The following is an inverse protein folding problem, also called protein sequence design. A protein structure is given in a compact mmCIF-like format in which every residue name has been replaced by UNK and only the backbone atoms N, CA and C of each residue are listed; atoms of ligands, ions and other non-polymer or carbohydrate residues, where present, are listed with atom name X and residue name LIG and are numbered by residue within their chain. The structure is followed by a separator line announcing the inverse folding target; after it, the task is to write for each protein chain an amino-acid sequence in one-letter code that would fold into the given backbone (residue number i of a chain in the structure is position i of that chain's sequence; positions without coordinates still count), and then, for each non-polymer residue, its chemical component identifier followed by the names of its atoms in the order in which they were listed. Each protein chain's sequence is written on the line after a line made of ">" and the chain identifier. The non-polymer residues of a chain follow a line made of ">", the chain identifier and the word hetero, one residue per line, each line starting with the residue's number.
data_IF_783312994620
#
_entry.id   IF_783312994620
#
_cell.length_a   1.000
_cell.length_b   1.000
_cell.length_c   1.000
_cell.angle_alpha   90.00
_cell.angle_beta   90.00
_cell.angle_gamma   90.00
#
_symmetry.space_group_name_H-M   'P 1'
#
loop_
_entity.id
_entity.type
_entity.pdbx_description
1 polymer ?
#
# COMPACT_ATOMS: atom_id res chain seq x y z
N UNK A 1 13.82 18.00 7.33
CA UNK A 1 12.80 17.77 8.94
C UNK A 1 11.79 17.88 8.57
N UNK A 2 10.66 16.79 7.90
CA UNK A 2 9.62 16.51 8.12
C UNK A 2 8.89 16.87 9.39
N UNK A 3 7.96 18.01 9.81
CA UNK A 3 6.82 18.06 11.05
C UNK A 3 5.57 16.93 10.82
N UNK A 4 6.26 16.17 11.06
CA UNK A 4 4.78 14.73 11.35
C UNK A 4 3.86 16.30 12.14
N UNK A 5 2.82 15.96 11.36
CA UNK A 5 1.40 16.88 12.27
C UNK A 5 0.75 15.39 12.64
N UNK A 6 1.25 15.46 14.07
CA UNK A 6 0.75 14.14 14.72
C UNK A 6 -0.31 15.22 15.25
N UNK A 7 -1.56 15.56 15.02
CA UNK A 7 -2.97 15.92 15.26
C UNK A 7 -3.16 14.84 16.82
N UNK A 8 -2.30 14.61 17.48
CA UNK A 8 -3.08 14.59 18.50
C UNK A 8 -4.05 14.73 19.24
N UNK A 9 -5.41 14.34 18.21
CA UNK A 9 -6.66 14.44 19.07
C UNK A 9 -6.76 13.95 20.50
N UNK A 10 -6.16 14.49 21.74
CA UNK A 10 -6.43 13.89 22.79
C UNK A 10 -7.82 13.82 23.57
N UNK A 11 -8.55 12.35 22.97
CA UNK A 11 -10.19 12.55 23.40
C UNK A 11 -10.35 11.80 24.14
N UNK A 12 -9.86 11.79 25.69
CA UNK A 12 -9.61 11.79 27.07
C UNK A 12 -10.10 12.31 27.77
N UNK A 13 -10.39 13.74 27.62
CA UNK A 13 -11.15 14.50 28.31
C UNK A 13 -12.73 14.25 28.24
N UNK A 14 -13.22 13.86 29.35
CA UNK A 14 -14.80 13.67 29.43
C UNK A 14 -15.80 14.63 29.26
N UNK A 15 -15.95 14.90 27.96
CA UNK A 15 -16.96 16.86 27.56
C UNK A 15 -17.78 16.94 28.43
N UNK A 16 -17.77 17.47 29.26
CA UNK A 16 -18.73 18.26 30.23
C UNK A 16 -19.50 18.89 28.81
N UNK A 17 -20.62 18.32 28.26
CA UNK A 17 -21.57 18.97 27.52
C UNK A 17 -22.00 20.54 27.34
N UNK A 18 -20.72 21.26 26.47
CA UNK A 18 -21.39 22.80 26.04
C UNK A 18 -22.82 22.71 24.72
N UNK A 19 -23.98 22.93 25.50
CA UNK A 19 -25.12 23.39 24.75
C UNK A 19 -24.53 24.08 23.13
N UNK A 20 -23.92 24.34 22.83
CA UNK A 20 -23.58 24.97 21.55
C UNK A 20 -22.62 24.05 20.60
N UNK A 21 -22.96 23.70 19.69
CA UNK A 21 -22.10 23.15 18.29
C UNK A 21 -20.80 22.84 18.41
N UNK A 22 -20.15 21.96 19.77
CA UNK A 22 -19.39 20.94 19.50
C UNK A 22 -19.54 19.92 18.42
N UNK A 23 -18.70 19.74 17.29
CA UNK A 23 -18.12 18.40 16.41
C UNK A 23 -18.46 17.27 16.71
N UNK A 24 -19.09 16.43 16.42
CA UNK A 24 -19.54 15.16 17.17
C UNK A 24 -18.11 14.50 16.66
N UNK A 25 -17.92 13.32 17.67
CA UNK A 25 -16.75 12.74 17.97
C UNK A 25 -16.53 11.76 16.34
N UNK A 26 -17.75 11.70 15.76
CA UNK A 26 -18.00 11.10 14.23
C UNK A 26 -17.51 11.92 13.26
N UNK A 27 -17.56 13.12 13.40
CA UNK A 27 -16.89 14.24 12.84
C UNK A 27 -15.49 14.41 12.51
N UNK A 28 -14.70 14.11 13.77
CA UNK A 28 -13.63 14.59 13.91
C UNK A 28 -12.93 13.43 13.56
N UNK A 29 -13.20 11.67 13.46
CA UNK A 29 -13.17 10.32 13.07
C UNK A 29 -13.19 10.68 11.98
N UNK A 30 -14.14 11.00 10.88
CA UNK A 30 -14.53 11.19 9.83
C UNK A 30 -13.10 12.12 9.04
N UNK A 31 -12.84 13.19 9.67
CA UNK A 31 -11.38 13.89 9.23
C UNK A 31 -10.78 12.91 9.37
N UNK A 32 -10.48 11.96 10.23
CA UNK A 32 -9.13 10.99 10.44
C UNK A 32 -9.32 9.87 9.48
N UNK A 33 -10.47 9.57 8.77
CA UNK A 33 -10.95 8.47 8.06
C UNK A 33 -10.35 9.60 6.94
N UNK A 34 -10.82 10.82 6.45
CA UNK A 34 -9.91 11.23 4.91
C UNK A 34 -8.50 11.63 5.42
N UNK A 35 -7.66 11.60 6.48
CA UNK A 35 -6.37 11.68 6.58
C UNK A 35 -5.47 10.77 6.11
N UNK A 36 -6.41 9.34 6.40
CA UNK A 36 -5.85 8.15 6.31
C UNK A 36 -5.49 7.74 4.53
N UNK A 37 -6.16 8.41 3.83
CA UNK A 37 -5.74 8.48 1.98
C UNK A 37 -4.90 9.16 1.56
N UNK A 38 -4.34 10.52 2.42
CA UNK A 38 -3.19 11.42 2.14
C UNK A 38 -1.77 10.49 2.32
N UNK A 39 -1.39 10.07 1.28
CA UNK A 39 -0.34 9.94 1.73
C UNK A 39 1.39 10.75 2.00
N UNK A 40 1.71 10.46 3.22
CA UNK A 40 2.64 11.34 4.12
C UNK A 40 3.74 12.07 2.83
N UNK A 41 4.06 11.34 1.72
CA UNK A 41 5.19 12.30 0.83
C UNK A 41 4.66 13.27 -0.33
N UNK A 42 3.48 13.12 -0.08
CA UNK A 42 2.51 14.57 -0.72
C UNK A 42 2.25 15.63 -0.16
N UNK A 43 3.48 16.15 0.60
CA UNK A 43 2.28 17.26 1.71
C UNK A 43 2.39 18.79 2.10
N UNK A 44 2.80 18.93 0.51
CA UNK A 44 2.69 20.28 -0.15
C UNK A 44 1.12 20.97 -0.34
N UNK A 45 0.17 20.24 -0.89
CA UNK A 45 -1.30 20.74 -0.95
C UNK A 45 -2.00 19.84 -0.91
N UNK A 46 -1.78 19.18 -0.46
CA UNK A 46 -2.51 17.92 0.47
C UNK A 46 -3.18 18.26 1.96
N UNK A 47 -1.80 19.09 2.46
CA UNK A 47 -2.22 19.29 3.80
C UNK A 47 -3.03 20.53 4.00
N UNK A 48 -3.55 21.41 2.94
CA UNK A 48 -4.29 22.70 2.66
C UNK A 48 -5.49 22.55 3.20
N UNK A 49 -6.49 21.86 1.97
CA UNK A 49 -7.54 21.06 2.39
C UNK A 49 -7.20 20.43 3.91
N UNK A 50 -6.86 19.86 3.82
CA UNK A 50 -7.18 18.97 5.18
C UNK A 50 -7.16 20.03 6.40
N UNK A 51 -6.49 20.87 6.32
CA UNK A 51 -6.46 21.86 7.47
C UNK A 51 -7.53 22.81 7.50
N UNK A 52 -7.79 23.20 6.55
CA UNK A 52 -9.36 23.88 6.63
C UNK A 52 -10.19 23.06 6.73
N UNK A 53 -10.43 21.68 6.04
CA UNK A 53 -11.68 21.00 7.39
C UNK A 53 -11.26 20.69 8.68
N UNK A 54 -10.38 20.74 9.17
CA UNK A 54 -10.18 20.52 10.59
C UNK A 54 -10.67 21.65 11.36
N UNK A 55 -10.19 22.87 10.81
CA UNK A 55 -10.70 24.19 11.53
C UNK A 55 -11.76 24.14 11.25
N UNK A 56 -12.45 24.12 10.28
CA UNK A 56 -14.28 24.10 10.54
C UNK A 56 -15.18 23.09 10.95
N UNK A 57 -14.49 21.97 11.11
CA UNK A 57 -14.92 20.83 12.15
C UNK A 57 -14.33 21.34 13.45
N UNK A 58 -13.18 22.13 14.27
CA UNK A 58 -13.10 22.45 15.18
C UNK A 58 -13.57 23.38 15.65
N UNK A 59 -14.51 24.39 14.42
CA UNK A 59 -15.41 25.40 14.81
C UNK A 59 -16.84 25.17 15.16
N UNK A 60 -16.87 23.89 14.41
CA UNK A 60 -18.31 23.19 15.39
C UNK A 60 -19.17 22.62 13.75
N UNK A 61 -18.69 22.68 12.67
CA UNK A 61 -19.64 22.64 11.27
C UNK A 61 -19.10 21.28 11.47
N UNK A 62 -20.21 20.00 11.07
CA UNK A 62 -20.31 19.28 10.72
C UNK A 62 -19.10 19.27 9.97
N UNK A 63 -18.70 17.39 9.09
CA UNK A 63 -17.90 17.26 8.07
C UNK A 63 -18.58 17.64 6.60
N UNK A 64 -20.01 17.22 6.62
CA UNK A 64 -20.61 17.11 5.55
C UNK A 64 -20.77 18.66 5.11
N UNK A 65 -21.27 19.67 6.22
CA UNK A 65 -21.19 21.24 6.07
C UNK A 65 -19.64 21.81 5.24
N UNK A 66 -18.74 21.18 5.81
CA UNK A 66 -17.61 21.79 5.62
C UNK A 66 -16.82 21.01 4.36
N UNK A 67 -17.22 19.92 4.33
CA UNK A 67 -17.07 19.76 2.92
C UNK A 67 -17.98 20.66 1.24
N UNK A 68 -18.94 20.37 2.03
CA UNK A 68 -19.79 20.88 1.13
C UNK A 68 -19.07 23.02 1.31
N UNK A 69 -18.65 23.05 2.08
CA UNK A 69 -18.33 24.45 1.79
C UNK A 69 -16.66 24.96 1.35
N UNK A 70 -15.91 23.90 1.19
CA UNK A 70 -14.70 23.53 -0.15
C UNK A 70 -15.33 24.49 -1.32
N UNK A 71 -14.30 24.68 -2.03
CA UNK A 71 -14.32 25.82 -3.19
C UNK A 71 -14.03 24.60 -3.91
N UNK A 72 -14.41 24.94 -6.07
CA UNK A 72 -14.52 24.02 -6.09
C UNK A 72 -12.71 23.06 -6.75
N UNK A 73 -12.11 23.82 -7.06
CA UNK A 73 -10.95 23.16 -7.17
C UNK A 73 -10.24 22.65 -5.34
N UNK A 74 -10.59 23.13 -4.41
CA UNK A 74 -10.42 22.40 -3.20
C UNK A 74 -10.97 21.14 -3.09
N UNK A 75 -12.62 20.91 -3.32
CA UNK A 75 -13.19 19.95 -3.46
C UNK A 75 -12.51 18.87 -4.86
N UNK A 76 -12.39 19.42 -6.12
CA UNK A 76 -11.64 18.36 -7.03
C UNK A 76 -10.39 17.99 -6.42
N UNK A 77 -9.59 18.66 -5.60
CA UNK A 77 -8.16 17.98 -4.86
C UNK A 77 -8.42 16.84 -4.38
N UNK A 78 -9.39 16.74 -3.26
CA UNK A 78 -9.78 15.93 -2.35
C UNK A 78 -10.26 15.09 -2.77
N UNK A 79 -11.39 15.16 -4.01
CA UNK A 79 -11.30 14.10 -4.97
C UNK A 79 -10.95 13.07 -5.41
N UNK A 80 -9.51 14.06 -5.96
CA UNK A 80 -8.78 13.43 -7.09
C UNK A 80 -7.67 12.80 -5.83
N UNK A 81 -7.35 13.04 -4.78
CA UNK A 81 -6.55 12.20 -3.97
C UNK A 81 -7.26 11.07 -3.12
N UNK A 82 -8.84 11.25 -2.47
CA UNK A 82 -9.11 10.51 -1.66
C UNK A 82 -10.31 8.81 -2.86
N UNK A 83 -10.71 10.12 -4.02
CA UNK A 83 -11.62 9.17 -4.83
C UNK A 83 -12.96 9.43 -4.67
N UNK A 84 -13.91 9.98 -6.24
CA UNK A 84 -14.97 11.04 -5.04
C UNK A 84 -16.02 9.59 -4.53
N UNK A 85 -15.79 8.48 -5.01
CA UNK A 85 -16.86 7.49 -4.43
C UNK A 85 -16.93 7.20 -2.91
N UNK A 86 -14.90 7.21 -2.55
CA UNK A 86 -14.70 7.23 -1.44
C UNK A 86 -15.11 8.64 0.11
N UNK A 87 -14.97 9.87 -1.15
CA UNK A 87 -15.56 10.64 -0.30
C UNK A 87 -16.65 10.72 -0.22
N UNK A 88 -17.73 10.51 -0.73
CA UNK A 88 -19.35 10.14 -0.41
C UNK A 88 -19.52 8.95 0.60
N UNK A 89 -19.21 7.74 0.18
CA UNK A 89 -18.79 6.60 1.46
C UNK A 89 -18.44 7.36 3.32
N UNK A 90 -17.66 8.32 3.36
CA UNK A 90 -17.62 8.43 4.22
C UNK A 90 -18.47 9.69 4.69
N UNK A 91 -18.72 10.41 4.03
CA UNK A 91 -19.55 11.37 4.20
C UNK A 91 -20.93 10.67 4.84
N UNK A 92 -21.42 9.25 3.95
CA UNK A 92 -22.49 8.61 4.30
C UNK A 92 -22.19 7.82 5.89
N UNK A 93 -20.85 7.91 6.38
CA UNK A 93 -20.70 6.72 7.36
C UNK A 93 -20.92 7.75 8.40
N UNK A 94 -20.14 9.05 8.04
CA UNK A 94 -20.37 10.05 9.21
C UNK A 94 -21.60 10.61 9.93
N UNK A 95 -22.74 10.34 8.92
CA UNK A 95 -24.27 10.86 8.84
C UNK A 95 -24.56 9.20 9.44
N UNK A 96 -24.57 8.80 10.28
CA UNK A 96 -24.71 7.47 10.45
C UNK A 96 -25.00 7.73 11.80
N UNK A 97 -26.43 6.92 12.30
CA UNK A 97 -26.78 7.77 13.55
C UNK A 97 -26.70 6.25 14.95
N UNK A 98 -26.34 4.91 14.01
CA UNK A 98 -26.45 3.92 14.72
C UNK A 98 -25.03 3.51 14.76
N UNK A 99 -24.76 3.41 16.40
CA UNK A 99 -23.09 3.06 16.39
C UNK A 99 -22.74 1.89 15.84
N UNK A 100 -23.37 0.87 15.76
CA UNK A 100 -22.99 -0.69 15.33
C UNK A 100 -22.85 -0.80 13.46
N UNK A 101 -23.68 0.16 12.75
CA UNK A 101 -23.64 0.48 11.40
C UNK A 101 -22.77 1.38 11.12
N UNK A 102 -22.32 2.23 11.99
CA UNK A 102 -21.33 2.79 12.03
C UNK A 102 -20.09 2.18 12.00
N UNK A 103 -19.62 1.66 12.53
CA UNK A 103 -18.51 0.59 12.97
C UNK A 103 -18.69 -0.26 11.73
N UNK A 104 -19.01 -1.07 11.15
CA UNK A 104 -19.53 -2.04 10.58
C UNK A 104 -19.27 -1.02 9.15
N UNK A 105 -19.64 -0.19 8.58
CA UNK A 105 -19.41 0.40 7.56
C UNK A 105 -17.91 1.00 7.47
N UNK A 106 -17.16 1.47 8.46
CA UNK A 106 -16.09 1.54 8.50
C UNK A 106 -15.12 0.37 8.29
N UNK A 107 -15.77 -0.44 9.07
CA UNK A 107 -14.98 -1.98 8.79
C UNK A 107 -14.76 -2.67 7.26
N UNK A 108 -16.03 -2.26 6.55
CA UNK A 108 -16.31 -2.77 5.42
C UNK A 108 -15.65 -1.82 4.47
N UNK A 109 -15.30 -0.50 4.38
CA UNK A 109 -14.77 0.55 3.90
C UNK A 109 -13.32 -0.13 3.92
N UNK A 110 -12.58 -0.41 4.86
CA UNK A 110 -11.28 -0.63 5.73
C UNK A 110 -10.71 -2.15 4.47
N UNK A 111 -12.05 -3.19 4.19
CA UNK A 111 -12.06 -4.45 3.79
C UNK A 111 -12.07 -3.31 1.93
N UNK A 112 -12.22 -3.26 1.76
CA UNK A 112 -12.53 -2.27 -0.07
C UNK A 112 -11.34 -1.86 -0.21
N UNK A 113 -11.03 -0.68 0.90
CA UNK A 113 -9.64 -0.50 0.55
C UNK A 113 -8.08 -1.26 0.73
N UNK A 114 -8.30 -2.06 1.15
CA UNK A 114 -7.49 -3.43 1.34
C UNK A 114 -7.95 -4.08 -0.10
N UNK A 115 -8.37 -4.28 -0.70
CA UNK A 115 -9.17 -5.23 -1.85
C UNK A 115 -8.10 -4.11 -2.80
N UNK A 116 -8.56 -2.82 -2.94
CA UNK A 116 -8.01 -2.17 -3.75
C UNK A 116 -6.93 -1.93 -3.91
N UNK A 117 -5.40 -2.74 -2.86
CA UNK A 117 -4.23 -2.64 -2.28
C UNK A 117 -3.72 -1.12 -1.72
N UNK A 118 -4.59 -0.74 -1.24
CA UNK A 118 -4.42 0.20 -0.33
C UNK A 118 -3.91 0.05 1.15
N UNK A 119 -2.79 -0.68 1.35
CA UNK A 119 -2.76 -1.23 2.79
C UNK A 119 -2.38 -0.23 3.15
N UNK A 120 -1.98 1.17 3.46
CA UNK A 120 -1.52 2.66 4.85
C UNK A 120 -2.84 2.33 5.16
N UNK A 121 -4.32 3.45 3.85
CA UNK A 121 -5.55 3.58 4.57
C UNK A 121 -5.99 2.40 5.24
N UNK A 122 -5.96 1.35 4.66
CA UNK A 122 -6.64 -0.03 5.21
C UNK A 122 -5.98 -0.58 6.69
N UNK A 123 -5.04 0.31 6.68
CA UNK A 123 -4.52 -0.47 8.22
C UNK A 123 -4.58 0.82 9.15
N UNK A 124 -4.54 1.90 8.93
CA UNK A 124 -5.17 3.13 9.55
C UNK A 124 -6.35 3.14 10.22
N UNK A 125 -7.72 2.70 9.11
CA UNK A 125 -8.74 2.15 9.50
C UNK A 125 -8.83 1.15 10.29
N UNK A 126 -8.14 0.24 10.51
CA UNK A 126 -8.21 -1.35 11.38
C UNK A 126 -7.70 -0.21 12.60
N UNK A 127 -6.70 0.18 12.57
CA UNK A 127 -5.93 0.59 13.87
C UNK A 127 -6.95 1.52 14.45
N UNK A 128 -7.73 2.44 14.03
CA UNK A 128 -8.72 3.53 14.29
C UNK A 128 -10.39 2.38 15.26
N UNK A 129 -10.40 1.15 14.47
CA UNK A 129 -11.72 0.90 15.19
C UNK A 129 -10.76 -0.04 16.51
N UNK A 130 -9.93 -0.04 16.61
CA UNK A 130 -8.99 -0.87 17.59
C UNK A 130 -8.90 -0.07 18.08
N UNK A 131 -8.35 1.27 18.64
CA UNK A 131 -8.34 2.08 19.09
C UNK A 131 -9.39 3.00 20.08
N UNK A 132 -10.09 2.81 19.06
CA UNK A 132 -11.76 3.00 19.77
C UNK A 132 -12.00 2.78 20.79
N UNK A 133 -11.74 1.70 21.31
CA UNK A 133 -11.74 1.06 22.69
C UNK A 133 -13.48 0.70 22.70
N UNK A 134 -14.07 0.86 23.73
CA UNK A 134 -15.42 0.48 24.32
C UNK A 134 -16.41 1.56 23.51
N UNK A 135 -15.91 2.51 22.21
CA UNK A 135 -16.93 2.83 21.43
C UNK A 135 -17.38 1.94 20.22
N UNK A 136 -16.39 1.34 20.18
CA UNK A 136 -16.39 0.35 19.17
C UNK A 136 -17.35 -0.66 19.77
N UNK A 137 -17.95 -1.71 18.83
CA UNK A 137 -18.39 -3.26 19.53
C UNK A 137 -17.30 -3.89 19.26
N UNK A 138 -17.48 -5.35 20.80
CA UNK A 138 -15.60 -5.89 20.77
C UNK A 138 -16.07 -6.51 19.28
N UNK A 139 -17.15 -7.21 19.10
CA UNK A 139 -16.81 -7.90 17.66
C UNK A 139 -15.72 -7.05 16.54
N UNK A 140 -16.57 -6.21 15.81
CA UNK A 140 -15.96 -4.66 15.20
C UNK A 140 -14.13 -4.67 16.02
N UNK A 141 -13.67 -4.61 17.05
CA UNK A 141 -12.69 -4.55 17.28
C UNK A 141 -11.55 -6.08 16.80
N UNK A 142 -12.49 -6.79 17.39
CA UNK A 142 -11.47 -8.38 17.04
C UNK A 142 -11.55 -8.53 15.91
N UNK A 143 -12.32 -8.46 14.78
CA UNK A 143 -12.20 -8.08 13.44
C UNK A 143 -10.57 -7.61 13.02
N UNK A 144 -11.33 -6.39 13.38
CA UNK A 144 -10.29 -5.54 13.13
C UNK A 144 -8.82 -5.64 13.49
N UNK A 145 -8.72 -6.01 14.36
CA UNK A 145 -7.28 -6.77 15.33
C UNK A 145 -6.74 -7.41 13.78
N UNK A 146 -7.52 -8.73 13.92
CA UNK A 146 -7.08 -10.42 13.26
C UNK A 146 -6.76 -9.51 11.47
N UNK A 147 -7.41 -8.36 11.57
CA UNK A 147 -7.32 -8.34 9.47
C UNK A 147 -5.47 -7.48 9.94
N UNK A 148 -5.39 -6.69 11.19
CA UNK A 148 -4.32 -5.92 11.10
C UNK A 148 -2.89 -7.00 11.51
N UNK A 149 -3.17 -8.02 12.10
CA UNK A 149 -2.33 -8.46 11.99
C UNK A 149 -2.48 -9.72 10.79
N UNK A 150 -3.10 -9.81 10.51
CA UNK A 150 -2.92 -10.57 8.66
C UNK A 150 -2.25 -9.70 7.83
N UNK A 151 -2.08 -8.34 7.73
CA UNK A 151 -1.66 -7.00 7.48
C UNK A 151 -0.13 -7.08 7.36
N UNK A 152 -0.05 -7.21 9.00
CA UNK A 152 1.52 -7.34 9.67
C UNK A 152 2.06 -8.38 9.21
N UNK A 153 1.59 -9.39 8.78
CA UNK A 153 2.05 -10.98 8.70
C UNK A 153 2.30 -11.51 9.84
N UNK A 154 1.47 -11.54 10.96
CA UNK A 154 1.13 -12.21 11.86
C UNK A 154 -0.65 -12.72 11.94
N UNK A 155 -0.41 -13.53 12.89
CA UNK A 155 -1.99 -14.15 13.23
C UNK A 155 -2.05 -15.50 12.95
N UNK A 156 -3.25 -16.35 12.81
CA UNK A 156 -3.80 -17.86 11.92
C UNK A 156 -3.27 -17.71 10.73
N UNK A 157 -2.53 -19.11 10.54
CA UNK A 157 -1.87 -19.15 9.10
C UNK A 157 -3.22 -19.40 8.07
N UNK A 158 -3.97 -19.71 8.48
CA UNK A 158 -5.20 -19.59 7.20
C UNK A 158 -5.99 -18.25 6.69
N UNK A 159 -5.93 -17.13 7.19
CA UNK A 159 -6.58 -15.69 7.23
C UNK A 159 -5.01 -15.06 5.92
N UNK A 160 -3.61 -15.45 6.64
CA UNK A 160 -2.51 -15.10 6.10
C UNK A 160 -2.27 -15.76 4.66
N UNK A 161 -2.57 -17.44 4.61
CA UNK A 161 -2.23 -17.50 3.49
C UNK A 161 -4.01 -17.08 2.34
N UNK A 162 -4.51 -16.58 2.72
CA UNK A 162 -6.24 -16.61 2.13
C UNK A 162 -5.29 -14.60 1.33
N UNK A 163 -4.91 -14.28 2.53
CA UNK A 163 -4.13 -12.59 2.00
C UNK A 163 -3.23 -12.76 0.78
N UNK A 164 -2.23 -13.83 0.85
CA UNK A 164 -0.73 -14.06 0.35
C UNK A 164 -1.18 -14.35 -0.94
N UNK A 165 -2.44 -15.66 -0.84
CA UNK A 165 -3.07 -16.10 -2.66
C UNK A 165 -3.64 -15.39 -3.03
N UNK A 166 -4.53 -14.28 -2.43
CA UNK A 166 -5.31 -13.31 -3.18
C UNK A 166 -3.94 -12.24 -4.07
N UNK A 167 -3.18 -11.63 -3.21
CA UNK A 167 -1.75 -10.91 -3.71
C UNK A 167 -1.34 -11.53 -4.48
N UNK A 168 -0.88 -12.86 -4.40
CA UNK A 168 -0.20 -13.20 -5.44
C UNK A 168 -1.07 -13.53 -6.71
N UNK A 169 -2.20 -14.09 -6.43
CA UNK A 169 -3.10 -14.18 -7.96
C UNK A 169 -3.30 -12.85 -8.30
N UNK A 170 -3.57 -11.81 -7.53
CA UNK A 170 -3.91 -10.05 -8.11
C UNK A 170 -2.52 -9.96 -8.73
N UNK A 171 -1.39 -10.29 -8.46
CA UNK A 171 0.00 -9.75 -9.02
C UNK A 171 0.08 -10.70 -10.06
N UNK A 172 0.00 -11.98 -10.26
CA UNK A 172 -0.04 -12.64 -11.20
C UNK A 172 -0.28 -12.66 -12.24
N UNK A 173 -1.72 -11.91 -12.21
CA UNK A 173 -2.86 -11.03 -13.14
C UNK A 173 -2.10 -10.04 -13.72
N UNK A 174 -1.05 -9.26 -12.98
CA UNK A 174 -1.52 -7.74 -13.23
C UNK A 174 0.19 -7.84 -14.29
N UNK A 175 -0.46 -7.51 -15.94
CA UNK A 175 0.30 -7.68 -16.68
C UNK A 175 1.95 -6.71 -16.90
N UNK A 176 2.21 -5.60 -15.51
CA UNK A 176 2.98 -4.66 -15.17
C UNK A 176 4.21 -5.77 -14.72
N UNK A 177 3.44 -6.73 -13.52
CA UNK A 177 4.23 -7.78 -12.76
C UNK A 177 3.87 -8.85 -13.91
N UNK A 178 3.64 -9.67 -14.72
CA UNK A 178 4.02 -10.93 -15.41
C UNK A 178 4.94 -10.40 -16.24
N UNK A 179 5.26 -9.43 -17.03
CA UNK A 179 6.04 -8.74 -17.99
C UNK A 179 7.73 -8.86 -18.03
N UNK A 180 7.95 -8.42 -16.33
CA UNK A 180 9.49 -8.60 -16.15
C UNK A 180 9.86 -10.28 -15.60
N UNK A 181 8.45 -10.87 -15.35
CA UNK A 181 9.11 -12.00 -14.82
C UNK A 181 9.00 -13.18 -15.95
N UNK A 182 8.63 -12.98 -16.97
CA UNK A 182 8.14 -13.31 -18.42
C UNK A 182 9.39 -13.01 -19.16
N UNK A 183 10.29 -11.88 -19.02
CA UNK A 183 11.54 -11.29 -19.63
C UNK A 183 12.80 -12.04 -18.93
N UNK A 184 12.54 -11.47 -17.74
CA UNK A 184 13.55 -12.71 -16.77
C UNK A 184 13.63 -14.33 -16.95
N UNK A 185 12.55 -14.70 -17.13
CA UNK A 185 12.59 -16.55 -17.75
C UNK A 185 13.21 -17.03 -19.07
N UNK A 186 12.68 -15.98 -20.21
CA UNK A 186 13.46 -15.97 -21.91
C UNK A 186 14.44 -15.74 -21.08
N UNK A 187 15.30 -14.66 -20.58
CA UNK A 187 17.07 -13.95 -20.53
C UNK A 187 17.33 -15.59 -19.85
N UNK A 188 17.19 -16.16 -18.82
CA UNK A 188 17.82 -17.34 -18.04
C UNK A 188 17.70 -18.65 -19.31
N UNK A 189 16.60 -18.36 -20.13
CA UNK A 189 16.44 -19.78 -20.71
C UNK A 189 17.25 -19.61 -21.53
N UNK A 190 17.48 -18.12 -22.52
CA UNK A 190 18.69 -18.02 -23.73
C UNK A 190 20.35 -18.09 -23.03
N UNK A 191 19.85 -17.76 -21.52
CA UNK A 191 21.97 -17.85 -21.28
C UNK A 191 22.20 -19.64 -20.70
N UNK A 192 21.10 -19.88 -20.44
CA UNK A 192 21.59 -21.62 -20.07
C UNK A 192 21.78 -22.45 -21.55
N UNK A 193 20.96 -22.14 -22.32
CA UNK A 193 20.99 -22.95 -23.72
C UNK A 193 22.23 -22.21 -24.25
N UNK A 194 22.84 -20.75 -24.33
CA UNK A 194 24.39 -20.33 -24.41
C UNK A 194 25.18 -21.08 -23.84
N UNK A 195 25.03 -21.17 -22.63
CA UNK A 195 25.58 -21.91 -21.76
C UNK A 195 25.73 -23.13 -22.18
N UNK A 196 25.14 -23.96 -22.37
CA UNK A 196 25.03 -25.34 -22.82
C UNK A 196 25.72 -25.54 -23.92
N UNK A 197 25.33 -24.51 -24.96
CA UNK A 197 26.04 -24.47 -26.20
C UNK A 197 27.81 -24.33 -26.67
N UNK A 198 27.83 -23.90 -25.67
CA UNK A 198 29.34 -23.56 -25.43
C UNK A 198 30.17 -24.47 -25.12
N UNK A 199 29.40 -25.54 -23.93
CA UNK A 199 30.03 -26.37 -23.21
C UNK A 199 29.82 -27.69 -24.04
N UNK A 200 29.03 -28.09 -24.57
CA UNK A 200 28.98 -29.14 -26.24
C UNK A 200 30.12 -28.50 -26.85
N UNK A 201 30.50 -27.32 -27.23
CA UNK A 201 31.28 -27.40 -28.04
C UNK A 201 32.97 -27.59 -27.90
N UNK A 202 33.06 -27.67 -26.42
CA UNK A 202 34.33 -28.00 -25.82
C UNK A 202 34.13 -29.69 -25.57
N UNK A 203 35.23 -30.12 -26.53
CA UNK A 203 35.41 -31.63 -27.03
C UNK A 203 36.47 -32.33 -25.68
N UNK A 204 37.18 -31.66 -24.58
CA UNK A 204 38.03 -31.84 -23.73
C UNK A 204 37.40 -32.38 -22.33
N UNK A 205 36.22 -32.48 -21.93
CA UNK A 205 35.51 -32.37 -21.14
C UNK A 205 35.56 -34.18 -20.42
N UNK A 206 36.11 -34.09 -19.41
CA UNK A 206 35.51 -35.51 -18.70
C UNK A 206 34.25 -35.75 -18.56
N UNK A 207 33.59 -37.17 -18.42
CA UNK A 207 32.55 -37.73 -18.00
C UNK A 207 31.68 -36.89 -16.78
N UNK A 208 32.56 -36.92 -15.62
CA UNK A 208 31.84 -36.09 -14.56
C UNK A 208 31.32 -34.88 -14.80
N UNK A 209 32.51 -33.94 -15.72
CA UNK A 209 31.81 -32.62 -15.89
C UNK A 209 30.78 -32.64 -16.74
N UNK A 210 30.80 -33.64 -17.77
CA UNK A 210 29.64 -33.53 -18.78
C UNK A 210 28.04 -33.95 -18.05
N UNK A 211 28.03 -34.28 -17.45
CA UNK A 211 26.20 -34.69 -16.31
C UNK A 211 26.05 -33.45 -15.19
N UNK A 212 26.57 -33.59 -14.02
CA UNK A 212 25.80 -33.16 -13.19
C UNK A 212 26.80 -32.13 -12.75
N UNK A 213 28.00 -32.00 -12.98
CA UNK A 213 28.61 -30.13 -12.71
C UNK A 213 28.46 -29.75 -14.47
N UNK A 214 28.00 -29.97 -14.88
CA UNK A 214 27.90 -29.01 -15.74
C UNK A 214 26.63 -28.21 -15.79
N UNK A 215 25.57 -28.70 -15.19
CA UNK A 215 24.16 -28.37 -15.12
C UNK A 215 24.23 -27.97 -13.86
N UNK A 216 24.72 -27.70 -12.71
CA UNK A 216 25.28 -27.04 -11.60
C UNK A 216 25.66 -25.98 -11.91
N UNK A 217 26.45 -25.75 -12.58
CA UNK A 217 27.40 -24.84 -13.23
C UNK A 217 26.78 -23.66 -14.27
N UNK A 218 26.10 -24.51 -15.11
CA UNK A 218 24.98 -23.97 -15.81
C UNK A 218 23.93 -23.02 -14.92
N UNK A 219 23.76 -23.73 -13.96
CA UNK A 219 22.63 -23.35 -13.37
C UNK A 219 22.70 -21.98 -12.42
N UNK A 220 23.92 -22.33 -11.45
CA UNK A 220 25.15 -21.29 -10.87
C UNK A 220 25.41 -20.02 -11.85
N UNK A 221 26.18 -19.87 -12.78
CA UNK A 221 26.08 -19.02 -14.15
C UNK A 221 24.97 -17.96 -14.27
N UNK A 222 23.58 -19.33 -14.61
CA UNK A 222 22.57 -18.50 -15.23
C UNK A 222 21.95 -17.56 -14.02
N UNK A 223 21.78 -18.08 -12.59
CA UNK A 223 21.71 -17.47 -11.00
C UNK A 223 22.36 -16.26 -11.15
N UNK A 224 23.69 -16.12 -11.44
CA UNK A 224 24.49 -14.95 -11.16
C UNK A 224 24.32 -13.83 -12.48
N UNK A 225 23.49 -13.95 -13.46
CA UNK A 225 23.07 -13.19 -14.70
C UNK A 225 21.63 -12.71 -14.03
N UNK A 226 20.66 -13.86 -13.20
CA UNK A 226 19.60 -13.15 -13.03
C UNK A 226 19.24 -12.19 -12.50
N UNK A 227 20.07 -11.90 -10.75
CA UNK A 227 19.95 -10.98 -10.03
C UNK A 227 19.86 -9.39 -10.83
N UNK A 228 21.07 -9.38 -11.55
CA UNK A 228 20.80 -8.23 -12.39
C UNK A 228 20.00 -7.62 -13.72
N UNK A 229 19.93 -9.10 -14.62
CA UNK A 229 18.80 -9.09 -15.40
C UNK A 229 17.47 -8.57 -14.87
N UNK A 230 17.31 -9.09 -13.58
CA UNK A 230 15.84 -8.48 -13.05
C UNK A 230 15.70 -7.32 -12.57
N UNK A 231 17.12 -6.64 -11.89
CA UNK A 231 17.12 -5.44 -11.62
C UNK A 231 16.88 -4.25 -12.69
N UNK A 232 17.66 -4.73 -13.44
CA UNK A 232 17.66 -3.98 -14.30
C UNK A 232 16.39 -3.68 -15.59
N UNK A 233 15.72 -5.29 -15.58
CA UNK A 233 14.57 -5.81 -16.81
C UNK A 233 13.45 -4.64 -15.79
N UNK A 234 13.15 -4.78 -14.04
CA UNK A 234 12.17 -4.46 -13.78
C UNK A 234 12.05 -2.63 -13.86
N UNK A 235 13.69 -2.12 -13.34
CA UNK A 235 13.62 -0.56 -13.80
C UNK A 235 13.49 -0.34 -15.32
N UNK A 236 14.06 -0.73 -16.18
CA UNK A 236 13.55 -0.74 -17.67
C UNK A 236 11.74 -0.83 -18.13
N UNK A 237 11.31 -1.51 -17.63
CA UNK A 237 9.69 -1.27 -17.42
C UNK A 237 9.21 -0.45 -16.81
N UNK A 238 9.54 0.13 -15.50
CA UNK A 238 8.73 1.46 -14.65
C UNK A 238 9.16 2.55 -15.30
N UNK A 239 10.31 2.68 -16.29
CA UNK A 239 10.93 3.81 -16.85
C UNK A 239 9.81 4.05 -18.18
N UNK A 240 9.70 2.71 -18.51
CA UNK A 240 8.77 2.34 -20.05
C UNK A 240 7.09 2.89 -19.63
N UNK A 241 7.07 2.56 -18.41
CA UNK A 241 5.45 2.76 -17.97
C UNK A 241 5.49 3.99 -17.95
N UNK A 242 6.64 4.93 -17.46
CA UNK A 242 6.18 6.19 -17.56
C UNK A 242 6.43 6.44 -15.79
N UNK A 243 6.05 5.71 -14.82
CA UNK A 243 6.00 5.45 -13.53
C UNK A 243 7.27 5.42 -12.70
N UNK A 244 8.63 5.69 -13.49
CA UNK A 244 9.85 5.31 -12.87
C UNK A 244 11.27 6.67 -12.73
N UNK A 245 12.10 6.17 -11.46
CA UNK A 245 13.10 7.22 -11.89
C UNK A 245 13.55 7.73 -13.16
N UNK A 246 14.12 8.89 -13.19
CA UNK A 246 14.57 9.03 -14.79
C UNK A 246 15.99 7.75 -14.53
N UNK A 247 16.31 7.52 -15.56
CA UNK A 247 17.50 6.21 -15.74
C UNK A 247 18.66 7.01 -15.19
N UNK A 248 19.17 6.97 -14.30
CA UNK A 248 20.79 7.52 -14.00
C UNK A 248 21.94 6.07 -14.40
N UNK A 249 22.60 6.06 -15.46
CA UNK A 249 23.76 5.39 -15.83
C UNK A 249 24.79 5.14 -14.84
N UNK A 250 25.09 6.53 -14.23
CA UNK A 250 26.09 6.71 -13.06
C UNK A 250 25.79 5.79 -11.99
N UNK A 251 24.61 5.48 -11.22
CA UNK A 251 24.13 5.06 -10.20
C UNK A 251 23.39 3.01 -10.62
N UNK A 252 23.75 3.23 -12.13
CA UNK A 252 23.04 1.93 -12.10
C UNK A 252 24.09 0.76 -11.56
N UNK A 253 25.67 1.26 -11.71
CA UNK A 253 26.70 0.66 -11.52
C UNK A 253 26.88 0.07 -10.25
N UNK A 254 26.93 1.06 -9.48
CA UNK A 254 26.60 1.11 -7.67
C UNK A 254 25.79 -0.09 -7.31
N UNK A 255 24.82 0.57 -7.50
CA UNK A 255 23.46 -0.99 -7.34
C UNK A 255 23.77 -2.14 -7.70
N UNK A 256 24.25 -2.65 -9.13
CA UNK A 256 24.33 -3.49 -9.40
C UNK A 256 25.60 -4.05 -8.67
N UNK A 257 26.74 -3.32 -8.24
CA UNK A 257 27.45 -3.51 -7.44
C UNK A 257 27.26 -4.18 -6.14
N UNK A 258 26.57 -3.49 -4.87
CA UNK A 258 25.64 -3.51 -4.03
C UNK A 258 25.13 -4.46 -4.40
N UNK A 259 23.99 -5.37 -5.43
CA UNK A 259 22.97 -6.41 -4.97
C UNK A 259 23.62 -7.56 -5.49
N UNK A 260 25.10 -7.34 -6.02
CA UNK A 260 26.17 -8.60 -6.13
C UNK A 260 26.62 -9.13 -4.42
N UNK A 261 26.59 -7.99 -3.37
CA UNK A 261 27.18 -8.42 -2.22
C UNK A 261 26.28 -8.91 -1.32
N UNK A 262 25.11 -8.73 -1.20
CA UNK A 262 24.09 -8.87 -0.33
C UNK A 262 23.77 -10.71 -1.11
#
# INVERSE_FOLDING_TARGET
>A
MSKTLHLSLNASSHPQHPAGGAASAQDAFGLQMLQSFFPQAEAAEAPAVLLKLASQVQSGKSLQEAVSGLEGAERTALQKKVGQARVAEILTLVGEKDPEFFWEGVHGMALSARAENQLFPAGNLFTAIVQAGEAAPAEARQRAQAELDAIAGKGHTGRRMEFLTQQFVKQATDAKMIAPMILGSAVFQLTRTAALGRLAATTEASWFTRGFGARFTAGAAGFVVEAPTFALGSKALMSLAGEGTPWDAANVGKELAAASIT
#
